data_IF_253709232192
#
_entry.id   IF_253709232192
#
_cell.length_a   1.000
_cell.length_b   1.000
_cell.length_c   1.000
_cell.angle_alpha   90.00
_cell.angle_beta   90.00
_cell.angle_gamma   90.00
#
_symmetry.space_group_name_H-M   'P 1'
#
loop_
_entity.id
_entity.type
_entity.pdbx_description
1 polymer ?
#
# COMPACT_ATOMS: atom_id res chain seq x y z
N UNK A 1 64.47 -2.03 -43.78
CA UNK A 1 63.27 -2.09 -44.83
C UNK A 1 62.79 -2.91 -43.76
N UNK A 2 62.89 -3.94 -43.13
CA UNK A 2 61.92 -5.01 -41.87
C UNK A 2 61.92 -4.11 -40.50
N UNK A 3 62.79 -3.12 -40.50
CA UNK A 3 62.51 -2.28 -38.91
C UNK A 3 60.98 -1.61 -39.29
N UNK A 4 60.87 -1.12 -40.54
CA UNK A 4 60.21 0.30 -40.86
C UNK A 4 58.55 -0.81 -40.79
N UNK A 5 58.80 -1.88 -41.55
CA UNK A 5 57.70 -2.48 -41.37
C UNK A 5 56.86 -3.31 -40.27
N UNK A 6 57.87 -3.44 -39.34
CA UNK A 6 57.70 -3.81 -38.21
C UNK A 6 56.95 -2.98 -36.78
N UNK A 7 57.44 -1.76 -37.33
CA UNK A 7 56.93 -0.40 -36.89
C UNK A 7 55.65 0.17 -37.57
N UNK A 8 55.31 -0.45 -38.22
CA UNK A 8 54.08 0.01 -39.26
C UNK A 8 53.15 -0.78 -38.28
N UNK A 9 53.46 -2.29 -38.56
CA UNK A 9 52.32 -3.32 -37.93
C UNK A 9 52.59 -2.90 -36.48
N UNK A 10 53.02 -2.92 -35.26
CA UNK A 10 52.87 -2.48 -34.32
C UNK A 10 52.20 -0.93 -33.87
N UNK A 11 51.80 0.03 -35.06
CA UNK A 11 51.31 1.14 -34.82
C UNK A 11 49.77 1.00 -35.11
N UNK A 12 49.62 -0.16 -36.52
CA UNK A 12 48.22 -0.37 -36.76
C UNK A 12 47.36 -0.98 -35.58
N UNK A 13 48.49 -1.94 -34.88
CA UNK A 13 47.52 -2.93 -33.91
C UNK A 13 47.49 -1.79 -32.69
N UNK A 14 48.33 -0.63 -32.00
CA UNK A 14 47.91 -0.11 -31.35
C UNK A 14 46.51 0.75 -31.67
N UNK A 15 46.84 1.56 -32.58
CA UNK A 15 45.28 1.99 -33.60
C UNK A 15 44.05 1.18 -33.23
N UNK A 16 44.15 -0.39 -34.21
CA UNK A 16 43.08 -1.09 -33.80
C UNK A 16 42.55 -1.40 -32.03
N UNK A 17 43.41 -1.21 -31.11
CA UNK A 17 42.81 -0.84 -29.49
C UNK A 17 42.09 0.15 -29.31
N UNK A 18 42.24 1.54 -29.84
CA UNK A 18 41.62 2.78 -29.57
C UNK A 18 40.08 3.24 -29.83
N UNK A 19 39.52 2.00 -30.85
CA UNK A 19 38.14 1.92 -31.15
C UNK A 19 37.32 1.17 -29.98
N UNK A 20 37.43 0.19 -29.48
CA UNK A 20 36.87 -0.14 -28.50
C UNK A 20 36.38 0.46 -27.34
N UNK A 21 37.32 1.52 -27.21
CA UNK A 21 36.71 2.47 -25.94
C UNK A 21 35.75 3.41 -25.77
N UNK A 22 35.46 3.84 -26.55
CA UNK A 22 34.25 4.12 -26.83
C UNK A 22 32.91 3.19 -26.76
N UNK A 23 32.94 3.59 -25.51
CA UNK A 23 31.39 3.18 -24.62
C UNK A 23 30.53 4.10 -24.75
N UNK A 24 29.39 4.56 -25.33
CA UNK A 24 28.42 5.49 -26.15
C UNK A 24 27.86 5.54 -24.57
N UNK A 25 27.83 7.04 -23.64
CA UNK A 25 26.68 7.18 -22.47
C UNK A 25 25.30 6.15 -22.75
N UNK A 26 24.85 5.35 -22.40
CA UNK A 26 23.89 4.49 -22.36
C UNK A 26 22.38 5.33 -21.52
N UNK A 27 21.82 6.25 -22.02
CA UNK A 27 20.71 7.07 -21.35
C UNK A 27 19.35 6.08 -21.78
N UNK A 28 18.72 6.33 -20.94
CA UNK A 28 16.93 5.94 -20.85
C UNK A 28 16.19 6.64 -20.22
N UNK A 29 14.92 7.14 -20.24
CA UNK A 29 13.72 7.83 -19.72
C UNK A 29 12.46 6.53 -19.24
N UNK A 30 12.13 7.38 -17.88
CA UNK A 30 10.70 6.88 -17.64
C UNK A 30 9.78 8.12 -17.52
N UNK A 31 8.76 7.22 -17.58
CA UNK A 31 7.18 8.02 -17.31
C UNK A 31 6.66 7.76 -15.95
N UNK A 32 6.95 8.52 -14.97
CA UNK A 32 6.56 8.49 -13.57
C UNK A 32 5.31 8.22 -13.05
N UNK A 33 4.88 9.39 -14.13
CA UNK A 33 3.11 9.56 -13.86
C UNK A 33 2.38 8.58 -14.54
N UNK A 34 3.01 8.21 -15.44
CA UNK A 34 2.18 7.25 -16.41
C UNK A 34 2.75 5.70 -15.95
N UNK A 35 3.50 5.37 -15.30
CA UNK A 35 3.83 4.03 -14.27
C UNK A 35 2.81 4.42 -13.32
N UNK A 36 3.25 5.52 -12.33
CA UNK A 36 1.93 5.68 -11.36
C UNK A 36 0.76 5.17 -11.50
N UNK A 37 -0.04 5.96 -12.33
CA UNK A 37 -1.64 5.76 -12.79
C UNK A 37 -1.82 4.46 -13.68
N UNK A 38 -0.71 3.51 -13.88
CA UNK A 38 -1.26 1.93 -14.18
C UNK A 38 -0.57 1.13 -13.48
N UNK A 39 -0.95 1.72 -12.27
CA UNK A 39 -0.70 0.35 -10.95
C UNK A 39 -1.95 0.54 -10.51
N UNK A 40 -2.48 -1.11 -9.93
CA UNK A 40 -3.65 -1.46 -9.85
C UNK A 40 -4.28 -0.82 -8.45
N UNK A 41 -3.32 -0.84 -7.65
CA UNK A 41 -2.85 -0.41 -5.97
C UNK A 41 -2.77 0.79 -6.20
N UNK A 42 -2.57 1.89 -6.71
CA UNK A 42 -2.58 3.50 -7.25
C UNK A 42 -3.98 3.46 -7.56
N UNK A 43 -4.73 3.33 -8.13
CA UNK A 43 -5.78 3.58 -8.81
C UNK A 43 -6.77 3.29 -7.90
N UNK A 44 -6.74 2.13 -7.15
CA UNK A 44 -7.73 1.68 -6.13
C UNK A 44 -7.83 3.00 -5.11
N UNK A 45 -6.34 3.09 -4.18
CA UNK A 45 -6.22 3.83 -3.41
C UNK A 45 -6.55 5.03 -3.64
N UNK A 46 -6.32 5.81 -4.65
CA UNK A 46 -7.06 7.16 -5.78
C UNK A 46 -8.79 7.31 -5.31
N UNK A 47 -9.13 5.86 -5.99
CA UNK A 47 -10.57 6.28 -6.26
C UNK A 47 -11.30 6.40 -4.93
N UNK A 48 -10.95 5.48 -3.28
CA UNK A 48 -10.81 5.62 -2.32
C UNK A 48 -10.73 6.91 -1.45
N UNK A 49 -9.58 7.71 -1.87
CA UNK A 49 -8.88 9.05 -1.72
C UNK A 49 -10.11 10.20 -2.31
N UNK A 50 -10.65 9.56 -3.54
CA UNK A 50 -11.57 11.07 -4.36
C UNK A 50 -13.11 10.19 -3.32
N UNK A 51 -13.17 9.30 -3.29
CA UNK A 51 -14.79 8.94 -2.67
C UNK A 51 -14.76 10.18 -1.14
N UNK A 52 -13.36 10.29 -0.66
CA UNK A 52 -13.33 10.76 0.62
C UNK A 52 -13.47 12.31 0.08
N UNK A 53 -12.79 12.93 -0.37
CA UNK A 53 -12.74 14.30 -1.08
C UNK A 53 -14.16 14.64 -1.09
N UNK A 54 -14.77 13.83 -1.83
CA UNK A 54 -16.20 13.88 -2.58
C UNK A 54 -17.27 14.02 -1.16
N UNK A 55 -17.11 13.28 -0.43
CA UNK A 55 -17.79 13.54 0.43
C UNK A 55 -17.69 14.50 1.67
N UNK A 56 -16.78 14.54 1.93
CA UNK A 56 -16.03 16.24 2.62
C UNK A 56 -16.73 17.54 1.78
N UNK A 57 -16.62 17.57 0.53
CA UNK A 57 -17.25 18.27 -0.41
C UNK A 57 -18.12 18.55 -0.13
N UNK A 58 -19.42 17.31 -0.11
CA UNK A 58 -20.84 17.32 -0.05
C UNK A 58 -21.33 17.65 1.79
N UNK A 59 -20.62 17.68 2.28
CA UNK A 59 -20.39 17.98 4.34
C UNK A 59 -20.22 19.82 4.03
N UNK A 60 -19.04 19.91 3.21
CA UNK A 60 -18.68 21.54 3.15
C UNK A 60 -20.38 22.08 2.37
N UNK A 61 -20.73 21.18 1.26
CA UNK A 61 -21.67 22.19 0.65
C UNK A 61 -23.30 21.89 1.56
N UNK A 62 -23.38 20.86 2.10
CA UNK A 62 -24.63 21.17 3.32
C UNK A 62 -24.34 22.02 4.50
N UNK A 63 -23.26 21.99 4.80
CA UNK A 63 -23.29 23.20 6.07
C UNK A 63 -23.35 24.59 5.16
N UNK A 64 -22.37 24.86 3.74
CA UNK A 64 -23.10 26.04 3.31
C UNK A 64 -24.40 26.30 3.25
N UNK A 65 -25.12 25.10 2.94
CA UNK A 65 -26.76 25.66 2.26
C UNK A 65 -27.34 25.62 3.94
N UNK A 66 -26.70 25.02 4.70
CA UNK A 66 -27.90 25.38 6.33
C UNK A 66 -27.38 26.58 6.26
N UNK A 67 -26.11 27.12 6.33
CA UNK A 67 -26.05 29.08 6.57
C UNK A 67 -26.50 29.72 6.16
N UNK A 68 -26.62 29.50 4.82
CA UNK A 68 -27.54 30.65 3.69
C UNK A 68 -29.03 29.96 3.92
N UNK A 69 -29.49 29.21 5.09
CA UNK A 69 -30.95 29.00 4.89
C UNK A 69 -31.35 30.05 6.90
N UNK A 70 -30.19 29.90 7.65
CA UNK A 70 -30.00 30.43 9.23
C UNK A 70 -29.99 32.12 8.47
N UNK A 71 -28.90 32.59 7.93
CA UNK A 71 -28.94 33.50 7.53
C UNK A 71 -30.46 34.68 6.97
N UNK A 72 -31.40 33.71 5.97
CA UNK A 72 -32.55 34.00 5.58
C UNK A 72 -33.83 34.41 6.33
N UNK A 73 -33.67 33.22 7.68
CA UNK A 73 -34.26 33.30 8.52
C UNK A 73 -33.86 34.47 9.11
N UNK A 74 -33.01 34.25 9.61
CA UNK A 74 -32.61 35.41 10.65
C UNK A 74 -33.16 36.94 9.88
N UNK A 75 -33.09 36.96 8.76
CA UNK A 75 -33.39 38.36 7.56
C UNK A 75 -34.78 38.65 8.03
N UNK A 76 -35.97 37.22 7.66
CA UNK A 76 -36.83 37.06 7.98
C UNK A 76 -38.06 37.65 9.10
N UNK A 77 -37.02 37.13 10.04
CA UNK A 77 -37.28 37.25 11.89
C UNK A 77 -36.71 38.19 12.83
N UNK A 78 -36.23 39.11 11.41
CA UNK A 78 -35.46 40.57 12.24
C UNK A 78 -35.99 41.43 13.07
N UNK A 79 -37.51 41.67 12.28
CA UNK A 79 -39.02 42.75 12.78
C UNK A 79 -39.07 42.16 14.03
N UNK A 80 -39.23 40.68 13.99
CA UNK A 80 -40.08 40.18 15.79
C UNK A 80 -38.98 39.89 16.75
N UNK A 81 -37.58 39.99 16.71
CA UNK A 81 -36.62 40.14 17.68
C UNK A 81 -36.12 40.98 18.39
N UNK A 82 -35.87 40.66 19.53
CA UNK A 82 -34.90 42.05 20.40
C UNK A 82 -33.60 42.25 19.40
N UNK A 83 -32.60 43.60 19.92
CA UNK A 83 -31.24 43.49 18.97
C UNK A 83 -30.47 42.40 20.21
N UNK A 84 -30.25 42.25 21.25
CA UNK A 84 -29.55 41.15 21.85
C UNK A 84 -29.35 39.74 21.28
N UNK A 85 -30.80 39.20 20.49
CA UNK A 85 -31.03 37.99 20.36
C UNK A 85 -30.64 38.01 18.60
N UNK A 86 -30.74 39.10 18.00
CA UNK A 86 -30.25 39.23 16.91
C UNK A 86 -28.32 39.32 16.59
N UNK A 87 -27.94 40.18 17.85
CA UNK A 87 -26.77 39.69 17.58
C UNK A 87 -25.95 38.10 18.23
N UNK A 88 -26.61 38.16 19.10
CA UNK A 88 -26.48 36.49 19.04
C UNK A 88 -26.06 35.19 18.23
N UNK A 89 -27.41 35.84 17.25
CA UNK A 89 -27.66 34.76 16.10
C UNK A 89 -26.38 35.41 15.13
N UNK A 90 -26.09 36.39 14.85
CA UNK A 90 -25.64 37.05 13.91
C UNK A 90 -23.76 36.41 14.24
N UNK A 91 -23.39 36.33 15.65
CA UNK A 91 -22.32 35.69 16.47
C UNK A 91 -22.14 34.12 15.73
N UNK A 92 -23.01 33.37 16.01
CA UNK A 92 -23.09 32.21 15.99
C UNK A 92 -23.03 31.91 14.37
N UNK A 93 -23.27 32.64 13.45
CA UNK A 93 -23.98 32.33 11.94
C UNK A 93 -22.10 32.61 11.55
N UNK A 94 -21.25 33.59 12.64
CA UNK A 94 -20.29 33.79 12.07
C UNK A 94 -19.47 33.03 12.64
N UNK A 95 -19.52 32.24 13.20
CA UNK A 95 -18.86 31.66 14.04
C UNK A 95 -18.78 30.14 13.47
N UNK A 96 -20.11 29.42 13.08
CA UNK A 96 -20.31 28.44 11.86
C UNK A 96 -19.73 28.73 10.66
N UNK A 97 -19.47 30.05 10.06
CA UNK A 97 -19.00 30.02 8.88
C UNK A 97 -17.30 30.10 9.10
N UNK A 98 -16.87 30.54 10.00
CA UNK A 98 -15.24 30.26 10.60
C UNK A 98 -14.79 28.83 10.85
N UNK A 99 -15.41 28.32 10.99
CA UNK A 99 -15.62 26.37 11.32
C UNK A 99 -15.44 26.16 9.88
N UNK A 100 -16.47 26.36 8.87
CA UNK A 100 -16.27 25.80 7.97
C UNK A 100 -15.10 26.22 6.92
N UNK A 101 -14.84 27.23 6.87
CA UNK A 101 -13.28 27.61 6.39
C UNK A 101 -12.12 26.97 6.67
N UNK A 102 -12.24 27.31 8.08
CA UNK A 102 -11.37 25.80 8.83
C UNK A 102 -11.11 24.60 8.37
N UNK A 103 -12.70 24.09 8.57
CA UNK A 103 -12.89 22.34 8.36
C UNK A 103 -11.96 22.17 6.50
N UNK A 104 -12.40 23.33 5.79
CA UNK A 104 -12.01 23.41 4.52
C UNK A 104 -10.42 23.58 3.81
N UNK A 105 -10.05 24.67 4.80
CA UNK A 105 -8.69 24.33 4.80
C UNK A 105 -7.78 23.30 5.74
N UNK A 106 -8.69 22.53 6.52
CA UNK A 106 -7.41 21.30 7.05
C UNK A 106 -7.57 20.18 6.14
N UNK A 107 -8.88 20.24 5.58
CA UNK A 107 -9.13 19.05 4.48
C UNK A 107 -8.67 19.14 3.01
N UNK A 108 -8.32 20.64 2.41
CA UNK A 108 -8.25 20.69 1.32
C UNK A 108 -7.24 21.87 1.03
N UNK A 109 -6.60 22.59 2.08
CA UNK A 109 -5.51 23.34 1.68
C UNK A 109 -3.75 22.43 1.55
N UNK A 110 -3.09 23.71 1.20
CA UNK A 110 -1.88 22.83 0.79
C UNK A 110 -1.09 22.25 1.85
N UNK A 111 -1.04 21.99 3.25
CA UNK A 111 -1.13 20.96 3.95
C UNK A 111 -2.00 20.21 4.60
N UNK A 112 -3.06 20.45 3.89
CA UNK A 112 -4.71 19.82 3.85
C UNK A 112 -4.44 18.04 4.28
N UNK A 113 -5.32 17.86 5.13
CA UNK A 113 -5.56 16.14 4.79
C UNK A 113 -5.51 15.48 3.83
N UNK A 114 -5.89 15.75 2.41
CA UNK A 114 -6.49 15.54 1.36
C UNK A 114 -4.57 15.10 0.83
N UNK A 115 -3.78 16.64 0.23
CA UNK A 115 -2.60 16.48 -0.11
C UNK A 115 -1.55 15.41 1.11
N UNK A 116 -1.86 15.11 2.32
CA UNK A 116 -0.65 14.47 2.94
C UNK A 116 -1.37 12.94 2.71
N UNK A 117 -2.43 12.53 2.36
CA UNK A 117 -3.03 10.79 2.12
C UNK A 117 -2.43 10.84 0.73
N UNK A 118 -2.71 11.91 -0.53
CA UNK A 118 -1.86 11.62 -1.85
C UNK A 118 -0.45 11.29 -2.02
N UNK A 119 0.03 12.38 -0.77
CA UNK A 119 1.47 12.43 -1.10
C UNK A 119 1.85 10.55 -0.21
N UNK A 120 1.36 10.21 1.07
CA UNK A 120 1.33 8.98 2.13
C UNK A 120 1.29 7.75 0.67
N UNK A 121 0.25 7.74 -0.23
CA UNK A 121 -0.07 6.93 -0.90
C UNK A 121 1.05 6.88 -1.88
N UNK A 122 1.44 7.78 -2.70
CA UNK A 122 2.53 7.91 -3.83
C UNK A 122 4.00 7.58 -3.25
N UNK A 123 4.10 7.97 -1.82
CA UNK A 123 5.61 7.71 -1.88
C UNK A 123 6.32 6.01 -1.89
N UNK A 124 5.06 5.07 -1.21
CA UNK A 124 5.92 3.71 -1.32
C UNK A 124 5.87 3.25 -2.23
N UNK A 125 4.92 3.66 -3.37
CA UNK A 125 5.37 3.64 -4.88
C UNK A 125 6.11 3.99 -5.49
N UNK A 126 6.43 5.11 -5.31
CA UNK A 126 7.58 5.92 -5.67
C UNK A 126 9.12 5.30 -4.89
N UNK A 127 8.98 5.03 -4.44
CA UNK A 127 9.99 3.89 -3.60
C UNK A 127 10.24 2.61 -4.46
N UNK A 128 9.31 2.07 -4.69
CA UNK A 128 9.15 0.67 -5.69
C UNK A 128 9.79 0.86 -7.04
N UNK A 129 9.27 2.37 -7.58
CA UNK A 129 9.62 2.87 -9.10
C UNK A 129 11.32 2.77 -9.04
N UNK A 130 11.50 3.54 -8.31
CA UNK A 130 13.42 4.26 -8.09
C UNK A 130 13.65 2.34 -7.30
N UNK A 131 13.14 1.76 -7.07
CA UNK A 131 14.35 0.36 -6.72
C UNK A 131 14.13 -0.14 -8.01
N UNK A 132 13.04 -0.52 -8.83
CA UNK A 132 13.29 -1.00 -9.66
C UNK A 132 13.82 -0.43 -11.07
N UNK A 133 13.98 0.94 -11.09
CA UNK A 133 15.02 1.91 -12.24
C UNK A 133 16.56 1.65 -11.79
N UNK A 134 17.03 1.55 -10.27
CA UNK A 134 18.07 0.95 -9.63
C UNK A 134 18.62 -0.66 -10.12
N UNK A 135 17.67 -1.11 -10.28
CA UNK A 135 18.22 -2.47 -10.76
C UNK A 135 18.31 -2.92 -12.35
N UNK A 136 17.30 -1.59 -12.97
CA UNK A 136 17.07 -2.08 -14.32
C UNK A 136 18.43 -1.44 -14.58
N UNK A 137 19.41 -0.01 -14.25
CA UNK A 137 20.31 0.88 -14.56
C UNK A 137 21.46 -0.19 -14.50
N UNK A 138 21.36 -0.98 -13.33
CA UNK A 138 22.48 -1.71 -12.70
C UNK A 138 22.71 -3.20 -13.92
N UNK A 139 21.50 -3.77 -14.00
CA UNK A 139 21.85 -4.82 -14.87
C UNK A 139 21.69 -4.97 -16.43
N UNK A 140 21.24 -3.69 -17.05
CA UNK A 140 21.12 -2.68 -18.18
C UNK A 140 22.60 -2.35 -18.15
N UNK A 141 23.18 -1.81 -17.19
CA UNK A 141 24.51 -0.49 -17.70
C UNK A 141 24.16 0.85 -18.64
N UNK A 142 22.74 1.06 -18.16
CA UNK A 142 22.39 2.70 -18.17
C UNK A 142 23.14 3.51 -17.04
N UNK A 143 23.93 4.48 -17.48
CA UNK A 143 24.53 5.68 -17.34
C UNK A 143 23.82 6.42 -15.89
N UNK A 144 22.51 7.19 -16.95
CA UNK A 144 21.90 8.12 -16.69
C UNK A 144 20.13 7.45 -17.31
N UNK A 145 19.06 7.80 -16.19
CA UNK A 145 17.45 7.48 -16.38
C UNK A 145 17.28 8.79 -15.81
N UNK A 146 16.53 9.22 -17.15
CA UNK A 146 15.75 10.55 -16.59
C UNK A 146 14.17 10.46 -16.49
N UNK A 147 13.60 11.13 -15.32
CA UNK A 147 12.26 11.44 -15.41
C UNK A 147 11.61 12.30 -16.34
N UNK A 148 10.54 11.90 -17.17
CA UNK A 148 9.60 12.86 -18.22
C UNK A 148 8.87 13.65 -17.09
N UNK A 149 8.32 12.82 -16.05
CA UNK A 149 7.54 13.98 -15.41
C UNK A 149 8.12 15.01 -14.70
N UNK A 150 9.38 15.38 -14.71
CA UNK A 150 9.93 15.66 -13.62
C UNK A 150 10.26 17.09 -14.34
N UNK A 151 10.52 18.27 -14.18
CA UNK A 151 10.64 19.98 -14.16
C UNK A 151 12.15 19.61 -15.61
N UNK A 152 12.18 18.52 -16.11
CA UNK A 152 13.07 18.33 -17.36
C UNK A 152 12.54 18.87 -18.65
N UNK A 153 12.47 19.49 -19.37
CA UNK A 153 11.68 19.76 -20.68
C UNK A 153 12.62 18.57 -21.69
N UNK A 154 12.36 18.06 -22.24
CA UNK A 154 12.68 16.76 -22.94
C UNK A 154 11.73 17.05 -24.41
N UNK A 155 12.30 17.96 -25.35
CA UNK A 155 11.38 18.36 -26.56
C UNK A 155 11.32 16.72 -27.73
N UNK A 156 12.59 15.95 -27.33
CA UNK A 156 12.20 14.87 -27.88
C UNK A 156 13.34 13.97 -27.76
N UNK A 157 12.22 12.83 -27.43
CA UNK A 157 12.97 11.56 -27.60
C UNK A 157 12.59 10.16 -28.47
N UNK A 158 13.56 8.97 -28.78
CA UNK A 158 13.28 7.97 -29.43
C UNK A 158 12.94 7.23 -28.41
N UNK A 159 11.68 6.32 -29.01
CA UNK A 159 10.78 5.70 -27.78
C UNK A 159 11.61 4.71 -27.38
N UNK A 160 12.97 4.23 -28.53
CA UNK A 160 13.56 3.36 -28.00
C UNK A 160 14.46 3.21 -26.65
N UNK A 161 13.99 4.15 -26.17
CA UNK A 161 15.18 4.88 -24.85
C UNK A 161 13.66 4.57 -23.73
N UNK A 162 12.85 4.64 -24.52
CA UNK A 162 11.54 4.15 -23.24
C UNK A 162 11.78 2.98 -22.57
N UNK A 163 12.02 3.11 -20.97
CA UNK A 163 11.83 1.82 -20.14
C UNK A 163 10.81 1.73 -19.30
N UNK A 164 9.67 2.79 -19.20
CA UNK A 164 8.60 3.19 -18.41
C UNK A 164 7.34 1.64 -18.55
N UNK A 165 7.60 1.29 -20.06
CA UNK A 165 6.95 -0.43 -19.59
C UNK A 165 7.65 -1.55 -18.51
N UNK A 166 8.77 -1.43 -19.03
CA UNK A 166 9.83 -2.39 -18.33
C UNK A 166 9.44 -2.48 -16.49
N UNK A 167 9.43 -1.33 -16.48
CA UNK A 167 9.49 -0.64 -14.72
C UNK A 167 7.87 -1.19 -14.42
N UNK A 168 7.23 -0.66 -15.53
CA UNK A 168 5.66 -1.06 -14.87
C UNK A 168 5.43 -2.39 -14.78
N UNK A 169 5.90 -3.41 -15.80
CA UNK A 169 6.32 -4.68 -15.80
C UNK A 169 6.47 -5.33 -14.23
N UNK A 170 8.06 -4.47 -13.80
CA UNK A 170 8.84 -5.30 -12.86
C UNK A 170 8.14 -5.01 -11.35
N UNK A 171 7.54 -3.95 -11.32
CA UNK A 171 6.87 -3.31 -10.15
C UNK A 171 5.24 -4.29 -10.21
N UNK A 172 4.99 -4.42 -11.13
CA UNK A 172 3.24 -5.08 -10.73
C UNK A 172 4.11 -6.50 -11.10
N UNK A 173 5.04 -7.41 -11.38
CA UNK A 173 5.51 -9.01 -10.79
C UNK A 173 5.70 -8.57 -9.14
N UNK A 174 6.09 -7.51 -9.03
CA UNK A 174 6.93 -7.81 -7.65
C UNK A 174 6.18 -7.90 -6.40
N UNK A 175 4.77 -6.81 -6.80
CA UNK A 175 2.98 -6.52 -5.94
C UNK A 175 2.78 -7.53 -6.06
N UNK A 176 2.75 -8.40 -7.20
CA UNK A 176 1.71 -9.40 -7.25
C UNK A 176 2.21 -10.97 -6.28
N UNK A 177 3.97 -10.88 -6.50
CA UNK A 177 4.78 -11.69 -6.00
C UNK A 177 4.43 -11.46 -3.89
N UNK A 178 4.59 -10.36 -3.79
CA UNK A 178 4.29 -9.66 -2.56
C UNK A 178 2.83 -10.37 -1.31
N UNK A 179 1.75 -9.99 -2.43
CA UNK A 179 0.50 -10.07 -2.31
C UNK A 179 0.37 -12.19 -2.28
N UNK A 180 1.01 -12.46 -3.32
CA UNK A 180 0.69 -13.86 -3.28
C UNK A 180 1.92 -14.52 -1.91
N UNK A 181 3.00 -13.89 -1.13
CA UNK A 181 3.72 -14.65 -0.10
C UNK A 181 2.61 -14.25 1.19
N UNK A 182 2.10 -12.41 1.48
CA UNK A 182 1.69 -12.31 2.05
C UNK A 182 -0.21 -13.21 2.98
N UNK A 183 -0.30 -13.64 1.95
CA UNK A 183 -1.47 -14.74 0.95
C UNK A 183 -1.13 -16.36 1.66
N UNK A 184 0.09 -16.47 1.60
CA UNK A 184 0.80 -17.21 1.67
C UNK A 184 1.19 -17.65 3.30
N UNK A 185 2.07 -16.35 3.91
CA UNK A 185 1.74 -15.89 5.19
C UNK A 185 1.05 -16.18 6.62
N UNK A 186 -0.45 -15.46 5.64
CA UNK A 186 -1.38 -15.55 6.91
C UNK A 186 -2.03 -16.82 6.91
N UNK A 187 -1.78 -17.65 5.82
CA UNK A 187 -2.52 -18.95 5.99
C UNK A 187 -1.60 -20.15 6.51
N UNK A 188 -0.15 -19.71 6.78
CA UNK A 188 0.19 -20.45 7.27
C UNK A 188 0.57 -19.63 9.08
N UNK A 189 0.12 -18.83 9.63
CA UNK A 189 -0.15 -18.16 10.99
C UNK A 189 -1.32 -18.68 11.21
N UNK A 190 -2.25 -18.57 10.22
CA UNK A 190 -3.83 -19.15 11.03
C UNK A 190 -3.67 -20.84 11.15
N UNK A 191 -2.63 -21.52 10.54
CA UNK A 191 -2.62 -22.73 10.39
C UNK A 191 -1.84 -23.19 12.00
N UNK A 192 -0.99 -22.39 11.64
CA UNK A 192 0.22 -22.32 13.12
C UNK A 192 -0.72 -21.92 14.53
N UNK A 193 -1.58 -21.20 14.71
CA UNK A 193 -2.42 -20.49 16.00
C UNK A 193 -3.89 -21.88 16.11
N UNK A 194 -3.90 -22.40 15.06
CA UNK A 194 -5.09 -23.54 15.49
C UNK A 194 -3.93 -25.04 16.05
N UNK A 195 -2.84 -25.18 16.11
CA UNK A 195 -2.50 -26.46 16.89
C UNK A 195 -2.94 -26.20 18.07
N UNK A 196 -3.57 -26.87 18.87
CA UNK A 196 -4.06 -26.70 20.39
C UNK A 196 -2.44 -27.30 20.94
N UNK A 197 -1.96 -26.52 21.67
CA UNK A 197 -1.22 -26.85 22.83
C UNK A 197 -1.42 -28.04 23.60
N UNK A 198 -1.08 -29.09 22.72
CA UNK A 198 -1.11 -30.44 23.68
C UNK A 198 -0.26 -30.69 25.00
N UNK A 199 -1.34 -29.98 26.15
CA UNK A 199 -0.57 -30.19 27.57
C UNK A 199 -0.49 -31.34 27.94
N UNK A 200 1.24 -32.29 27.38
CA UNK A 200 1.53 -33.82 28.01
C UNK A 200 0.59 -33.95 29.59
N UNK A 201 0.65 -33.66 30.76
CA UNK A 201 -0.11 -33.79 31.53
C UNK A 201 -1.68 -33.98 31.37
N UNK A 202 -2.32 -33.37 30.34
CA UNK A 202 -4.08 -32.92 30.48
C UNK A 202 -4.37 -34.34 29.53
N UNK A 203 -3.62 -34.84 28.48
CA UNK A 203 -3.70 -36.48 27.62
C UNK A 203 -3.36 -37.30 28.92
N UNK A 204 -2.50 -37.03 29.37
CA UNK A 204 -1.99 -38.71 30.92
C UNK A 204 -3.06 -38.59 31.45
N UNK A 205 -3.30 -37.59 32.01
CA UNK A 205 -4.45 -37.36 32.73
C UNK A 205 -5.62 -37.97 32.52
N UNK A 206 -6.10 -37.94 31.60
CA UNK A 206 -7.10 -38.36 30.70
C UNK A 206 -7.19 -40.16 30.55
N UNK A 207 -6.22 -40.15 29.99
CA UNK A 207 -5.64 -41.71 30.03
C UNK A 207 -5.62 -42.45 31.17
N UNK A 208 -4.93 -42.18 32.33
CA UNK A 208 -5.04 -42.78 33.14
C UNK A 208 -6.54 -42.88 34.30
N UNK A 209 -7.47 -42.13 33.62
CA UNK A 209 -8.65 -41.99 34.49
C UNK A 209 -9.28 -42.74 33.43
N UNK A 210 -9.59 -43.04 32.25
CA UNK A 210 -10.18 -44.03 31.15
C UNK A 210 -9.56 -45.38 31.49
N UNK A 211 -8.12 -45.82 31.42
CA UNK A 211 -7.81 -46.77 32.07
C UNK A 211 -7.99 -47.46 33.39
N UNK A 212 -8.55 -46.15 34.68
CA UNK A 212 -8.90 -46.73 35.69
C UNK A 212 -10.57 -47.05 35.59
N UNK A 213 -11.42 -46.23 35.07
CA UNK A 213 -13.07 -46.70 34.55
C UNK A 213 -13.09 -47.78 33.89
N UNK A 214 -12.37 -48.45 32.92
CA UNK A 214 -12.63 -49.32 32.38
C UNK A 214 -11.84 -50.67 33.27
N UNK A 215 -11.14 -50.82 34.16
CA UNK A 215 -10.52 -51.25 35.22
C UNK A 215 -11.83 -51.68 36.20
N UNK A 216 -11.99 -50.43 36.37
CA UNK A 216 -13.60 -50.88 37.50
C UNK A 216 -14.92 -50.96 37.21
N UNK A 217 -15.03 -50.86 35.86
CA UNK A 217 -16.34 -51.40 35.06
C UNK A 217 -15.93 -53.25 33.99
N UNK A 218 -14.62 -53.44 34.91
CA UNK A 218 -14.18 -54.68 34.70
C UNK A 218 -14.48 -55.69 35.84
N UNK A 219 -14.30 -55.18 37.18
CA UNK A 219 -14.44 -55.34 38.21
C UNK A 219 -15.91 -55.84 38.50
N UNK A 220 -16.48 -54.59 38.20
CA UNK A 220 -18.17 -54.73 38.50
C UNK A 220 -18.52 -55.92 37.28
N UNK A 221 -18.27 -56.19 36.41
CA UNK A 221 -18.84 -56.94 35.47
C UNK A 221 -18.70 -58.45 35.96
N UNK A 222 -17.14 -58.18 36.66
CA UNK A 222 -16.80 -60.32 37.15
C UNK A 222 -17.63 -60.19 38.32
N UNK A 223 -17.92 -59.37 39.53
CA UNK A 223 -18.91 -59.36 40.74
C UNK A 223 -20.43 -60.15 40.10
N UNK A 224 -20.85 -59.34 39.10
CA UNK A 224 -22.42 -59.65 38.77
C UNK A 224 -22.56 -60.62 38.12
N UNK A 225 -21.95 -61.63 37.57
CA UNK A 225 -21.34 -62.78 37.32
C UNK A 225 -21.73 -64.36 37.82
N UNK A 226 -20.10 -63.74 39.08
CA UNK A 226 -20.17 -64.63 40.13
C UNK A 226 -21.25 -65.11 41.15
N UNK A 227 -21.95 -63.46 41.16
CA UNK A 227 -23.51 -63.68 42.38
C UNK A 227 -24.54 -64.71 41.30
N UNK A 228 -24.76 -64.54 39.78
CA UNK A 228 -25.68 -65.03 39.15
C UNK A 228 -25.34 -67.12 39.41
N UNK A 229 -23.74 -67.18 38.90
CA UNK A 229 -23.71 -68.94 39.77
C UNK A 229 -24.11 -69.02 41.15
N UNK A 230 -23.24 -68.55 41.61
CA UNK A 230 -23.97 -68.78 43.63
C UNK A 230 -25.65 -69.17 43.63
N UNK A 231 -26.77 -68.67 42.67
CA UNK A 231 -27.84 -69.04 42.74
C UNK A 231 -28.55 -70.38 42.07
N UNK A 232 -27.83 -70.95 41.47
CA UNK A 232 -28.35 -72.06 40.43
C UNK A 232 -27.08 -73.31 41.18
N UNK A 233 -27.01 -73.70 42.38
CA UNK A 233 -26.71 -74.88 42.67
C UNK A 233 -27.25 -75.28 44.28
#
# INVERSE_FOLDING_TARGET
>A
MQKNVLFLLTLVVMLSISVHAQRGVRIAYIDTEYILENVPEYQEAMSQLDDKAQKWKNEIQGKLSEIAQKRKDLSNEKVLLTNELIEEREEDIMFEEKEILDYQQKRFGPNGDLMIQQKQLMQPIQDQIFAAVQDMAESRKYDFIFDKSADVVMLYSAERFDISDQVLRAITRSSKRRQAQNKAQRKAAEEEETVPEINEEQEAREKALEEKKESEGKCCRKTQTRNFSCKRG
#
